data_IF_788249410884
#
_entry.id   IF_788249410884
#
_cell.length_a   1.000
_cell.length_b   1.000
_cell.length_c   1.000
_cell.angle_alpha   90.00
_cell.angle_beta   90.00
_cell.angle_gamma   90.00
#
_symmetry.space_group_name_H-M   'P 1'
#
loop_
_entity.id
_entity.type
_entity.pdbx_description
1 polymer ?
#
# COMPACT_ATOMS: atom_id res chain seq x y z
N UNK A 1 13.96 -10.43 26.73
CA UNK A 1 13.52 -10.03 25.21
C UNK A 1 12.91 -8.96 26.12
N UNK A 2 13.25 -7.79 25.82
CA UNK A 2 13.34 -6.25 25.84
C UNK A 2 12.67 -5.67 24.99
N UNK A 3 11.43 -4.84 24.91
CA UNK A 3 10.72 -3.92 24.95
C UNK A 3 10.94 -2.82 24.82
N UNK A 4 12.28 -1.74 24.05
CA UNK A 4 11.75 -0.28 24.24
C UNK A 4 10.45 0.30 23.79
N UNK A 5 10.05 1.24 24.52
CA UNK A 5 8.97 2.29 24.63
C UNK A 5 9.31 3.51 23.99
N UNK A 6 8.32 4.78 23.25
CA UNK A 6 9.03 5.65 23.43
C UNK A 6 7.76 6.16 25.00
N UNK A 7 8.24 7.17 25.55
CA UNK A 7 7.81 8.30 26.59
C UNK A 7 6.11 8.35 26.53
N UNK A 8 5.58 7.99 25.36
CA UNK A 8 4.03 7.90 24.61
C UNK A 8 3.37 6.37 24.56
N UNK A 9 4.47 5.46 24.74
CA UNK A 9 3.96 4.01 24.99
C UNK A 9 3.85 3.42 23.92
N UNK A 10 4.35 4.06 23.06
CA UNK A 10 4.43 3.24 21.76
C UNK A 10 5.93 2.60 21.31
N UNK A 11 5.60 0.99 20.75
CA UNK A 11 7.25 0.18 20.39
C UNK A 11 8.32 0.86 19.62
N UNK A 12 9.19 1.69 20.17
CA UNK A 12 10.39 2.27 19.18
C UNK A 12 10.91 0.57 18.99
N UNK A 13 11.11 -0.20 19.94
CA UNK A 13 12.20 -1.11 19.21
C UNK A 13 12.18 -2.64 20.41
N UNK A 14 12.26 -4.04 19.48
CA UNK A 14 12.27 -5.11 20.18
C UNK A 14 13.93 -5.94 20.22
N UNK A 15 14.58 -5.91 21.09
CA UNK A 15 15.75 -6.61 21.68
C UNK A 15 15.86 -7.93 21.95
N UNK A 16 16.92 -9.32 21.49
CA UNK A 16 16.84 -10.24 21.79
C UNK A 16 18.24 -10.00 22.43
N UNK A 17 18.69 -10.50 23.65
CA UNK A 17 20.43 -10.22 24.24
C UNK A 17 21.30 -9.29 23.63
N UNK A 18 21.09 -8.26 23.64
CA UNK A 18 21.64 -7.16 22.75
C UNK A 18 21.42 -6.54 21.43
N UNK A 19 21.01 -7.38 21.12
CA UNK A 19 20.91 -7.51 19.68
C UNK A 19 19.29 -7.37 18.94
N UNK A 20 19.20 -5.94 17.71
CA UNK A 20 18.02 -5.67 17.72
C UNK A 20 17.52 -6.40 16.85
N UNK A 21 16.12 -6.74 17.20
CA UNK A 21 15.25 -7.72 16.42
C UNK A 21 14.28 -7.11 15.27
N UNK A 22 14.11 -5.71 15.74
CA UNK A 22 13.35 -4.32 15.17
C UNK A 22 13.59 -3.19 15.66
N UNK A 23 13.64 -2.22 14.98
CA UNK A 23 13.83 -0.98 15.25
C UNK A 23 12.50 -0.51 14.59
N UNK A 24 11.95 0.86 14.97
CA UNK A 24 10.88 2.00 14.42
C UNK A 24 10.99 3.35 14.39
N UNK A 25 11.06 3.81 13.88
CA UNK A 25 11.29 5.18 13.74
C UNK A 25 9.49 5.72 13.37
N UNK A 26 9.02 7.03 14.14
CA UNK A 26 7.46 7.85 13.84
C UNK A 26 7.76 9.22 13.61
N UNK A 27 6.99 9.78 12.91
CA UNK A 27 6.75 11.17 13.15
C UNK A 27 6.28 11.60 14.26
N UNK A 28 5.64 13.08 13.79
CA UNK A 28 5.40 13.84 15.38
C UNK A 28 3.59 13.33 15.44
N UNK A 29 3.33 12.60 14.03
CA UNK A 29 1.45 12.09 14.32
C UNK A 29 1.42 10.90 14.99
N UNK A 30 2.75 10.37 15.25
CA UNK A 30 3.26 8.72 15.84
C UNK A 30 2.59 7.56 14.86
N UNK A 31 3.08 8.30 13.20
CA UNK A 31 2.99 7.21 12.15
C UNK A 31 4.16 6.86 11.87
N UNK A 32 4.24 5.26 11.60
CA UNK A 32 5.80 4.86 11.20
C UNK A 32 6.21 5.01 10.13
N UNK A 33 7.35 6.04 10.28
CA UNK A 33 8.03 6.08 8.86
C UNK A 33 9.66 5.40 8.48
N UNK A 34 9.88 4.56 9.84
CA UNK A 34 11.10 3.57 9.03
C UNK A 34 11.06 2.36 9.90
N UNK A 35 11.28 1.25 9.73
CA UNK A 35 11.70 0.05 10.27
C UNK A 35 12.72 -0.59 9.65
N UNK A 36 13.40 -0.89 10.96
CA UNK A 36 14.68 -1.40 10.32
C UNK A 36 14.37 -3.13 11.18
N UNK A 37 14.57 -4.30 10.63
CA UNK A 37 14.59 -5.62 11.08
C UNK A 37 16.06 -6.27 11.25
N UNK A 38 15.76 -7.50 11.90
CA UNK A 38 17.38 -7.68 13.07
C UNK A 38 18.20 -7.86 11.22
N UNK A 39 17.77 -8.67 10.23
CA UNK A 39 18.44 -8.95 9.07
C UNK A 39 19.08 -7.71 8.40
N UNK A 40 18.49 -6.68 8.77
CA UNK A 40 18.75 -5.65 7.87
C UNK A 40 18.68 -5.06 6.86
N UNK A 41 16.79 -5.70 6.56
CA UNK A 41 16.03 -5.47 6.19
C UNK A 41 15.55 -4.16 6.43
N UNK A 42 15.46 -2.73 5.47
CA UNK A 42 14.65 -1.69 6.33
C UNK A 42 13.67 -1.36 5.08
N UNK A 43 12.63 -0.83 5.66
CA UNK A 43 11.11 -0.23 5.23
C UNK A 43 11.13 1.71 5.43
N UNK A 44 11.01 1.99 4.59
CA UNK A 44 10.57 3.43 4.90
C UNK A 44 9.06 3.76 4.02
N UNK A 45 8.35 4.60 5.00
CA UNK A 45 7.37 5.01 4.57
C UNK A 45 7.41 6.68 4.56
N UNK A 46 6.60 7.24 3.47
CA UNK A 46 6.27 8.48 3.33
C UNK A 46 4.81 8.98 2.85
N UNK A 47 4.02 10.25 3.64
CA UNK A 47 3.18 10.73 3.45
C UNK A 47 3.22 11.76 3.13
N UNK A 48 1.76 12.40 2.31
CA UNK A 48 1.58 13.44 1.85
C UNK A 48 1.19 14.04 2.57
N UNK A 49 0.61 15.71 2.69
CA UNK A 49 -0.08 16.68 2.93
C UNK A 49 -1.08 16.02 3.95
N UNK A 50 -1.91 15.50 3.22
CA UNK A 50 -2.88 15.13 3.47
C UNK A 50 -2.87 13.63 4.89
N UNK A 51 -1.96 13.00 5.06
CA UNK A 51 -1.37 12.19 5.64
C UNK A 51 -2.09 10.65 4.93
N UNK A 52 -2.23 10.41 3.88
CA UNK A 52 -1.96 8.97 3.11
C UNK A 52 -0.42 9.02 2.50
N UNK A 53 -0.39 8.04 2.76
CA UNK A 53 1.18 7.00 2.54
C UNK A 53 1.13 7.34 0.85
N UNK A 54 2.12 8.36 0.27
CA UNK A 54 3.06 8.62 -0.97
C UNK A 54 3.57 7.79 -1.48
N UNK A 55 4.74 6.97 -0.50
CA UNK A 55 5.41 5.99 -1.21
C UNK A 55 6.00 5.20 0.24
N UNK A 56 6.03 3.78 -0.30
CA UNK A 56 6.92 2.60 0.21
C UNK A 56 8.13 2.42 -0.41
N UNK A 57 9.04 2.21 0.69
CA UNK A 57 10.24 1.68 0.01
C UNK A 57 11.05 0.13 0.56
N UNK A 58 11.23 -0.56 0.41
CA UNK A 58 12.06 -1.75 1.18
C UNK A 58 13.57 -1.78 0.43
N UNK A 59 15.05 -1.58 1.23
CA UNK A 59 15.91 -1.83 0.96
C UNK A 59 16.67 -2.68 1.81
N UNK A 60 18.01 -2.72 1.36
CA UNK A 60 18.88 -4.16 1.78
C UNK A 60 18.94 -5.45 0.73
N UNK A 61 18.93 -6.92 1.52
CA UNK A 61 19.01 -8.33 0.78
C UNK A 61 17.74 -7.47 -0.41
N UNK A 62 17.02 -7.25 -0.05
CA UNK A 62 15.85 -7.08 -1.79
C UNK A 62 15.50 -5.43 -1.46
N UNK A 63 15.60 -4.83 -3.20
CA UNK A 63 15.11 -3.43 -3.17
C UNK A 63 13.56 -3.61 -3.82
N UNK A 64 12.76 -2.69 -3.33
CA UNK A 64 11.29 -2.73 -3.79
C UNK A 64 10.94 -1.45 -3.28
N UNK A 65 10.06 -0.49 -4.02
CA UNK A 65 9.46 0.40 -4.20
C UNK A 65 7.93 1.00 -4.91
N UNK A 66 7.14 1.21 -4.04
CA UNK A 66 5.82 1.72 -4.47
C UNK A 66 5.97 3.44 -4.42
N UNK A 67 5.10 3.59 -5.36
CA UNK A 67 4.72 5.34 -5.38
C UNK A 67 3.02 5.20 -5.53
N UNK A 68 2.46 5.85 -4.64
CA UNK A 68 0.97 6.16 -4.49
C UNK A 68 0.54 7.01 -4.74
N UNK A 69 -0.33 7.76 -6.22
CA UNK A 69 -1.10 8.99 -6.50
C UNK A 69 -2.42 8.96 -6.31
N UNK A 70 -3.32 10.04 -6.20
CA UNK A 70 -4.22 10.67 -5.40
C UNK A 70 -4.94 11.10 -6.24
N UNK A 71 -6.19 11.81 -6.48
CA UNK A 71 -6.85 12.97 -6.44
C UNK A 71 -7.24 13.56 -5.94
N UNK A 72 -7.62 14.80 -5.71
CA UNK A 72 -8.24 15.34 -5.40
C UNK A 72 -9.50 15.41 -4.06
N UNK A 73 -9.85 14.44 -4.65
CA UNK A 73 -11.42 13.88 -3.92
C UNK A 73 -10.60 12.54 -2.86
N UNK A 74 -9.50 12.10 -2.50
CA UNK A 74 -9.03 11.10 -1.49
C UNK A 74 -8.83 9.64 -2.09
N UNK A 75 -8.98 9.62 -2.96
CA UNK A 75 -8.68 8.23 -4.12
C UNK A 75 -7.80 8.10 -4.46
N UNK A 76 -7.19 6.84 -4.72
CA UNK A 76 -6.20 6.35 -5.05
C UNK A 76 -6.16 5.94 -6.55
N UNK A 77 -5.66 7.14 -7.15
CA UNK A 77 -6.12 6.75 -8.84
C UNK A 77 -4.73 6.00 -9.43
N UNK A 78 -3.46 5.69 -8.92
CA UNK A 78 -2.28 5.10 -9.62
C UNK A 78 -2.07 4.31 -7.99
N UNK A 79 -1.39 3.45 -8.49
CA UNK A 79 0.27 2.79 -7.92
C UNK A 79 1.11 2.72 -9.17
N UNK A 80 2.51 3.20 -9.14
CA UNK A 80 3.56 2.54 -9.40
C UNK A 80 4.49 1.69 -8.71
N UNK A 81 4.93 0.51 -8.61
CA UNK A 81 5.20 -0.43 -8.59
C UNK A 81 6.81 -0.88 -9.42
N UNK A 82 8.01 -1.01 -8.90
CA UNK A 82 9.20 -1.26 -9.54
C UNK A 82 9.62 -2.65 -9.67
N UNK A 83 8.24 -3.13 -9.52
CA UNK A 83 8.36 -5.11 -9.75
C UNK A 83 7.53 -5.37 -10.90
N UNK A 84 6.61 -4.81 -10.31
CA UNK A 84 4.56 -5.91 -10.93
C UNK A 84 4.45 -4.22 -12.11
N UNK A 85 5.35 -3.14 -12.61
CA UNK A 85 4.65 -2.19 -13.31
C UNK A 85 3.66 -0.79 -12.49
N UNK A 86 2.77 -0.77 -13.69
CA UNK A 86 2.00 0.80 -12.98
C UNK A 86 0.68 -0.18 -12.97
N UNK A 87 -0.22 0.44 -12.13
CA UNK A 87 -1.55 0.55 -11.85
C UNK A 87 -2.09 1.48 -11.97
N UNK A 88 -3.21 1.61 -12.51
CA UNK A 88 -4.47 3.09 -13.07
C UNK A 88 -5.80 2.55 -12.14
N UNK A 89 -5.91 3.44 -11.49
CA UNK A 89 -7.46 3.12 -11.27
C UNK A 89 -8.64 4.91 -11.27
N UNK A 90 -9.87 4.01 -11.94
CA UNK A 90 -10.93 4.84 -12.53
C UNK A 90 -12.07 4.83 -11.43
N UNK A 91 -12.78 5.88 -10.76
CA UNK A 91 -13.70 5.85 -10.10
C UNK A 91 -14.81 6.49 -11.13
N UNK A 92 -16.66 6.83 -10.95
CA UNK A 92 -17.49 7.59 -10.99
C UNK A 92 -17.48 8.49 -10.27
N UNK A 93 -18.28 9.67 -10.30
CA UNK A 93 -18.49 10.42 -9.48
C UNK A 93 -18.92 10.49 -7.85
N UNK A 94 -19.79 9.82 -8.03
CA UNK A 94 -19.83 8.82 -6.47
C UNK A 94 -18.90 8.12 -5.89
N UNK A 95 -17.77 7.80 -6.15
CA UNK A 95 -16.40 6.94 -5.68
C UNK A 95 -16.43 5.36 -5.92
N UNK A 96 -17.62 4.67 -6.91
CA UNK A 96 -17.30 3.80 -7.19
C UNK A 96 -16.29 3.35 -7.87
N UNK A 97 -15.70 2.61 -7.85
CA UNK A 97 -14.24 2.05 -8.73
C UNK A 97 -14.75 1.04 -9.69
N UNK A 98 -14.71 1.64 -11.35
CA UNK A 98 -14.91 1.86 -12.65
C UNK A 98 -13.95 1.01 -12.98
N UNK A 99 -12.82 1.24 -12.45
CA UNK A 99 -11.58 0.35 -13.86
C UNK A 99 -10.73 0.24 -12.93
N UNK A 100 -9.76 -0.86 -12.89
CA UNK A 100 -8.22 -1.27 -12.27
C UNK A 100 -7.91 -1.68 -13.67
N UNK A 101 -6.66 -0.83 -14.19
CA UNK A 101 -5.66 -1.15 -15.46
C UNK A 101 -4.28 -1.80 -14.48
N UNK A 102 -4.21 -2.76 -15.17
CA UNK A 102 -2.50 -3.51 -14.91
C UNK A 102 -1.91 -3.66 -16.20
N UNK A 103 -0.30 -3.65 -16.28
CA UNK A 103 0.29 -4.12 -17.27
C UNK A 103 -0.35 -5.93 -17.80
N UNK A 104 -1.16 -6.71 -17.26
CA UNK A 104 -2.05 -7.54 -17.22
C UNK A 104 -3.07 -7.84 -17.98
N UNK A 105 -3.61 -6.77 -17.94
CA UNK A 105 -5.14 -6.75 -18.73
C UNK A 105 -6.04 -5.18 -17.35
N UNK A 106 -7.33 -5.39 -18.05
CA UNK A 106 -7.93 -4.45 -17.34
C UNK A 106 -8.92 -4.79 -16.84
N UNK A 107 -9.20 -4.89 -15.45
CA UNK A 107 -10.20 -4.88 -15.07
C UNK A 107 -12.23 -3.78 -14.77
N UNK A 108 -13.26 -3.86 -15.42
CA UNK A 108 -14.00 -3.09 -15.64
C UNK A 108 -14.96 -3.39 -14.89
N UNK A 109 -15.67 -2.25 -13.96
CA UNK A 109 -16.81 -3.01 -13.16
C UNK A 109 -17.96 -1.97 -13.52
N UNK A 110 -19.36 -1.91 -13.28
CA UNK A 110 -20.63 -1.35 -13.80
C UNK A 110 -21.63 -1.70 -12.85
N UNK A 111 -22.24 -0.49 -12.04
CA UNK A 111 -22.98 -0.44 -11.21
C UNK A 111 -24.53 -0.59 -11.55
N UNK A 112 -25.81 -0.96 -11.27
CA UNK A 112 -26.98 -0.16 -11.32
C UNK A 112 -26.98 0.99 -10.67
N UNK A 113 -28.12 1.82 -10.19
CA UNK A 113 -28.48 3.11 -9.71
C UNK A 113 -29.21 2.56 -8.25
N UNK A 114 -28.98 1.30 -7.83
CA UNK A 114 -29.12 1.00 -6.50
C UNK A 114 -27.79 0.73 -6.07
N UNK A 115 -26.58 0.63 -6.81
CA UNK A 115 -25.75 0.30 -6.48
C UNK A 115 -24.83 -1.24 -6.17
N UNK A 116 -25.85 -2.06 -6.62
CA UNK A 116 -25.50 -3.22 -7.20
C UNK A 116 -24.82 -3.76 -8.22
N UNK A 117 -23.45 -4.40 -8.09
CA UNK A 117 -22.44 -4.87 -8.91
C UNK A 117 -23.18 -5.43 -10.11
N UNK A 118 -23.49 -5.11 -11.61
CA UNK A 118 -23.16 -6.19 -12.84
C UNK A 118 -22.66 -7.18 -13.09
N UNK A 119 -22.89 -7.78 -12.79
CA UNK A 119 -21.88 -9.11 -13.14
C UNK A 119 -21.44 -8.82 -14.54
N UNK A 120 -20.11 -8.93 -14.75
CA UNK A 120 -19.18 -8.58 -15.87
C UNK A 120 -18.81 -10.22 -16.08
N UNK A 121 -19.90 -10.81 -16.30
CA UNK A 121 -19.88 -12.04 -17.31
C UNK A 121 -18.10 -12.34 -18.26
N UNK A 122 -16.88 -12.84 -17.76
CA UNK A 122 -16.06 -12.02 -18.86
C UNK A 122 -16.34 -13.42 -20.04
N UNK A 123 -17.14 -13.06 -21.49
CA UNK A 123 -16.85 -13.41 -22.21
C UNK A 123 -15.24 -13.96 -23.29
N UNK A 124 -15.44 -15.11 -22.31
CA UNK A 124 -13.76 -16.39 -23.35
C UNK A 124 -12.67 -15.39 -22.87
N UNK A 125 -11.92 -15.74 -21.85
CA UNK A 125 -10.48 -15.27 -21.77
C UNK A 125 -10.09 -14.99 -20.00
N UNK A 126 -9.35 -16.15 -19.82
CA UNK A 126 -8.36 -16.37 -18.44
C UNK A 126 -8.97 -16.03 -17.30
N UNK A 127 -9.59 -16.61 -16.59
CA UNK A 127 -9.80 -16.18 -15.22
C UNK A 127 -8.16 -16.17 -14.69
N UNK A 128 -7.41 -14.95 -14.66
CA UNK A 128 -6.31 -15.07 -14.14
C UNK A 128 -7.01 -14.46 -12.28
N UNK A 129 -6.27 -14.99 -11.60
CA UNK A 129 -6.61 -14.82 -10.11
C UNK A 129 -6.91 -12.99 -9.61
N UNK A 130 -8.20 -12.83 -9.42
CA UNK A 130 -8.28 -11.86 -8.27
C UNK A 130 -6.76 -11.48 -8.01
N UNK A 131 -5.79 -10.70 -7.83
CA UNK A 131 -4.43 -10.49 -6.52
C UNK A 131 -5.68 -9.16 -6.43
N UNK A 132 -5.72 -9.23 -5.35
CA UNK A 132 -6.54 -8.51 -4.04
C UNK A 132 -5.50 -7.03 -4.46
N UNK A 133 -6.00 -6.07 -5.09
CA UNK A 133 -5.04 -4.89 -5.08
C UNK A 133 -4.86 -3.48 -4.08
N UNK A 134 -5.34 -4.36 -2.81
CA UNK A 134 -4.94 -3.68 -1.87
C UNK A 134 -4.34 -4.66 -0.87
N UNK A 135 -2.94 -5.17 -1.27
CA UNK A 135 -2.86 -5.87 0.00
C UNK A 135 -0.83 -5.47 0.25
#
# INVERSE_FOLDING_TARGET
>A
MDVLNYGSGHVHGLLFGQHDILNLERDKLHRETQRILGNSLQQTLTYDKAGRLSSQRLSGVTQWSRQYQYDAAGQLTGITDNRSGQINYRYDPVGRLLEAATPKGVESFRFDPAGNLLDNTPTTGIRTTACWAIC
#
